data_IF_672678035316
#
_entry.id   IF_672678035316
#
_cell.length_a   1.000
_cell.length_b   1.000
_cell.length_c   1.000
_cell.angle_alpha   90.00
_cell.angle_beta   90.00
_cell.angle_gamma   90.00
#
_symmetry.space_group_name_H-M   'P 1'
#
loop_
_entity.id
_entity.type
_entity.pdbx_description
1 polymer ?
#
# COMPACT_ATOMS: atom_id res chain seq x y z
N UNK A 1 12.88 11.02 4.56
CA UNK A 1 12.48 9.80 4.36
C UNK A 1 12.68 8.82 6.03
N UNK A 2 11.21 8.01 6.00
CA UNK A 2 10.99 7.72 6.90
C UNK A 2 11.00 5.69 6.63
N UNK A 3 11.52 5.28 7.75
CA UNK A 3 11.93 3.78 7.83
C UNK A 3 11.54 2.82 6.33
N UNK A 4 12.70 3.56 5.70
CA UNK A 4 12.80 2.93 4.24
C UNK A 4 13.93 2.79 3.94
N UNK A 5 14.50 1.18 3.06
CA UNK A 5 15.46 0.65 3.22
C UNK A 5 15.81 0.38 1.67
N UNK A 6 15.51 1.38 0.63
CA UNK A 6 15.58 1.08 -1.38
C UNK A 6 16.86 0.28 -1.44
N UNK A 7 17.76 -0.06 -0.76
CA UNK A 7 19.09 -0.54 -0.95
C UNK A 7 18.78 -2.07 -0.72
N UNK A 8 17.89 -2.76 -0.24
CA UNK A 8 17.75 -4.06 0.24
C UNK A 8 16.08 -4.42 -0.23
N UNK A 9 15.27 -3.31 -0.40
CA UNK A 9 14.02 -3.71 -0.51
C UNK A 9 13.57 -3.55 -1.87
N UNK A 10 13.87 -2.93 -2.75
CA UNK A 10 13.45 -2.28 -4.01
C UNK A 10 12.39 -1.59 -4.05
N UNK A 11 11.55 -2.32 -3.46
CA UNK A 11 9.85 -2.38 -3.32
C UNK A 11 9.25 -1.83 -4.61
N UNK A 12 8.43 -1.14 -4.89
CA UNK A 12 7.68 -0.77 -5.87
C UNK A 12 8.70 0.10 -7.15
N UNK A 13 9.27 0.06 -6.55
CA UNK A 13 10.74 0.80 -7.41
C UNK A 13 11.13 0.51 -8.59
N UNK A 14 11.17 -0.88 -8.62
CA UNK A 14 11.69 -2.06 -9.66
C UNK A 14 11.35 -1.58 -10.98
N UNK A 15 9.60 -1.47 -10.83
CA UNK A 15 9.11 -1.38 -11.82
C UNK A 15 8.63 0.39 -12.22
N UNK A 16 8.65 1.00 -11.32
CA UNK A 16 8.62 2.34 -11.56
C UNK A 16 9.51 3.45 -10.91
N UNK A 17 10.41 3.09 -10.67
CA UNK A 17 11.85 3.89 -10.50
C UNK A 17 13.07 3.36 -10.60
N UNK A 18 13.65 2.86 -11.85
CA UNK A 18 14.48 2.18 -11.52
C UNK A 18 15.61 2.89 -11.41
N UNK A 19 16.42 1.95 -10.77
CA UNK A 19 17.88 2.92 -10.05
C UNK A 19 17.58 4.41 -9.37
N UNK A 20 16.99 4.20 -8.38
CA UNK A 20 16.75 4.77 -7.15
C UNK A 20 18.00 6.01 -6.88
N UNK A 21 18.72 5.14 -6.11
CA UNK A 21 20.11 5.63 -6.00
C UNK A 21 20.78 6.83 -7.15
N UNK A 22 21.24 6.34 -8.26
CA UNK A 22 21.12 7.42 -9.81
C UNK A 22 20.33 8.31 -9.41
N UNK A 23 18.91 8.40 -9.10
CA UNK A 23 18.02 9.38 -8.71
C UNK A 23 17.89 10.38 -7.89
N UNK A 24 18.59 9.77 -6.40
CA UNK A 24 18.51 9.84 -5.14
C UNK A 24 19.80 10.88 -5.52
N UNK A 25 21.14 10.26 -6.32
CA UNK A 25 22.74 11.21 -6.29
C UNK A 25 22.46 12.72 -6.99
N UNK A 26 21.11 12.20 -8.25
CA UNK A 26 20.87 13.41 -9.21
C UNK A 26 20.34 14.64 -8.41
N UNK A 27 19.42 14.43 -7.49
CA UNK A 27 19.16 15.28 -6.23
C UNK A 27 19.85 15.77 -5.71
N UNK A 28 20.87 15.12 -5.07
CA UNK A 28 21.98 15.92 -4.66
C UNK A 28 22.97 16.70 -5.30
N UNK A 29 23.45 16.37 -6.46
CA UNK A 29 24.05 17.33 -7.57
C UNK A 29 23.36 18.35 -7.79
N UNK A 30 21.99 18.42 -7.82
CA UNK A 30 21.66 19.64 -8.05
C UNK A 30 20.90 20.55 -6.39
N UNK A 31 21.80 20.39 -5.34
CA UNK A 31 22.19 21.09 -4.26
C UNK A 31 20.93 20.38 -3.45
N UNK A 32 20.16 19.56 -3.83
CA UNK A 32 18.78 18.81 -3.29
C UNK A 32 19.49 18.11 -2.09
N UNK A 33 19.06 17.56 -0.73
CA UNK A 33 18.94 17.04 0.48
C UNK A 33 18.20 15.44 0.19
N UNK A 34 18.91 14.49 1.08
CA UNK A 34 18.81 13.33 1.42
C UNK A 34 18.13 12.95 2.65
N UNK A 35 17.21 13.13 3.55
CA UNK A 35 17.93 13.06 4.98
C UNK A 35 16.64 11.51 4.95
N UNK A 36 17.55 10.35 5.79
CA UNK A 36 16.84 9.26 6.48
C UNK A 36 16.81 8.97 7.92
N UNK A 37 15.19 8.93 8.58
CA UNK A 37 14.95 8.79 9.78
C UNK A 37 14.45 7.01 9.75
N UNK A 38 15.69 6.96 10.63
CA UNK A 38 15.64 4.99 10.76
C UNK A 38 16.00 5.01 12.16
N UNK A 39 15.82 3.82 12.90
CA UNK A 39 15.95 3.43 13.96
C UNK A 39 17.11 2.47 14.00
N UNK A 40 17.40 1.73 12.87
CA UNK A 40 18.25 1.06 12.52
C UNK A 40 19.19 2.35 10.73
N UNK A 41 21.20 2.25 11.33
CA UNK A 41 21.13 2.71 10.02
C UNK A 41 21.95 1.42 8.91
N UNK A 42 20.90 2.01 8.47
CA UNK A 42 20.53 1.00 6.87
C UNK A 42 21.59 0.76 6.09
N UNK A 43 21.62 -0.27 5.28
CA UNK A 43 22.65 -0.01 3.75
C UNK A 43 22.37 1.46 3.10
N UNK A 44 20.94 1.93 2.68
CA UNK A 44 20.41 3.13 2.69
C UNK A 44 20.87 3.93 3.28
N UNK A 45 21.47 4.17 4.54
CA UNK A 45 22.18 5.49 4.86
C UNK A 45 23.16 5.92 4.50
N UNK A 46 24.27 4.91 3.67
CA UNK A 46 25.22 5.10 3.31
C UNK A 46 24.80 6.13 1.91
N UNK A 47 24.30 6.29 1.49
CA UNK A 47 23.41 7.61 0.37
C UNK A 47 22.46 8.22 0.25
N UNK A 48 22.60 8.40 1.92
CA UNK A 48 21.86 10.19 1.83
C UNK A 48 22.89 10.98 3.16
N UNK A 49 21.86 12.22 3.03
CA UNK A 49 23.16 13.30 3.51
C UNK A 49 23.16 13.44 4.95
N UNK A 50 22.32 12.88 5.61
CA UNK A 50 21.67 12.89 6.88
C UNK A 50 20.79 11.71 7.31
N UNK A 51 21.54 10.98 8.24
CA UNK A 51 20.62 9.91 8.96
C UNK A 51 20.33 9.94 10.60
N UNK A 52 19.34 10.42 10.84
CA UNK A 52 18.96 10.09 11.92
C UNK A 52 18.35 8.91 12.60
N UNK A 53 19.16 8.75 13.97
CA UNK A 53 18.25 7.76 14.62
C UNK A 53 16.71 8.07 15.32
N UNK A 54 16.16 7.11 15.57
CA UNK A 54 14.61 7.49 15.74
C UNK A 54 14.24 6.33 17.26
N UNK A 55 13.25 6.57 18.16
CA UNK A 55 13.24 5.48 18.75
C UNK A 55 11.87 5.65 18.13
N UNK A 56 12.05 3.56 18.00
CA UNK A 56 10.95 2.84 17.59
C UNK A 56 9.79 3.07 18.00
N UNK A 57 9.31 3.43 16.96
CA UNK A 57 7.42 3.49 16.63
C UNK A 57 7.42 4.90 17.11
N UNK A 58 8.02 5.92 17.18
CA UNK A 58 8.18 7.14 17.48
C UNK A 58 7.76 8.33 16.23
N UNK A 59 7.86 7.36 15.27
CA UNK A 59 7.53 8.23 13.48
C UNK A 59 6.92 9.15 13.56
N UNK A 60 5.50 9.23 14.41
CA UNK A 60 3.97 9.72 14.38
C UNK A 60 4.97 11.51 15.26
N UNK A 61 5.42 10.85 16.83
CA UNK A 61 5.84 12.30 17.21
C UNK A 61 6.61 13.20 16.70
N UNK A 62 7.73 12.54 15.61
CA UNK A 62 8.30 13.52 15.03
C UNK A 62 7.74 13.84 13.70
N UNK A 63 6.83 13.46 12.99
CA UNK A 63 6.39 14.65 12.02
C UNK A 63 5.33 15.07 12.90
N UNK A 64 4.44 15.02 13.75
CA UNK A 64 4.02 16.14 15.05
C UNK A 64 5.35 17.28 15.28
N UNK A 65 5.98 16.56 15.43
CA UNK A 65 6.88 18.21 16.08
C UNK A 65 7.65 18.58 15.13
N UNK A 66 7.61 18.30 13.17
CA UNK A 66 7.97 19.01 12.08
C UNK A 66 6.80 19.52 11.64
N UNK A 67 5.54 19.67 12.18
CA UNK A 67 4.23 20.25 11.32
C UNK A 67 4.21 21.16 12.24
N UNK A 68 4.22 21.14 13.72
CA UNK A 68 4.38 21.99 14.72
C UNK A 68 5.53 23.48 14.62
N UNK A 69 6.41 23.04 14.04
CA UNK A 69 7.61 24.06 13.32
C UNK A 69 7.12 24.49 12.49
N UNK A 70 6.59 24.26 11.38
CA UNK A 70 6.42 24.08 10.12
C UNK A 70 4.70 25.90 10.20
N UNK A 71 4.05 25.22 11.36
CA UNK A 71 3.05 26.39 11.82
C UNK A 71 3.55 27.26 12.42
N UNK A 72 4.39 27.18 13.61
CA UNK A 72 5.08 28.23 14.51
C UNK A 72 5.85 29.10 13.46
N UNK A 73 6.60 28.85 12.51
CA UNK A 73 7.45 29.68 12.01
C UNK A 73 6.63 30.40 10.74
N UNK A 74 5.55 30.25 10.44
CA UNK A 74 4.66 30.66 9.39
C UNK A 74 4.87 30.40 8.11
N UNK A 75 5.36 29.00 7.56
CA UNK A 75 5.90 28.23 6.50
C UNK A 75 5.21 27.05 6.20
N UNK A 76 4.20 27.12 6.81
CA UNK A 76 2.72 26.16 5.95
C UNK A 76 2.11 26.99 4.78
N UNK A 77 2.50 26.55 3.71
CA UNK A 77 1.69 27.06 2.30
C UNK A 77 1.24 25.72 1.77
N UNK A 78 -0.25 25.79 1.41
CA UNK A 78 -0.55 24.72 0.66
C UNK A 78 -0.56 24.75 -1.26
N UNK A 79 -0.29 26.27 -1.28
CA UNK A 79 0.17 26.18 -2.85
C UNK A 79 -0.81 26.00 -3.96
N UNK A 80 -1.12 25.54 -4.80
CA UNK A 80 -2.26 25.40 -5.76
C UNK A 80 -3.71 25.02 -4.95
N UNK A 81 -3.19 23.52 -4.23
CA UNK A 81 -4.13 23.22 -3.39
C UNK A 81 -5.07 23.87 -2.34
N UNK A 82 -4.78 24.84 -1.92
CA UNK A 82 -4.83 25.85 -1.09
C UNK A 82 -6.64 25.79 -0.73
N UNK A 83 -7.47 25.92 -1.81
CA UNK A 83 -8.63 25.89 -1.97
C UNK A 83 -9.74 24.93 -2.06
N UNK A 84 -8.50 23.69 -2.47
CA UNK A 84 -9.20 22.58 -2.70
C UNK A 84 -8.68 21.54 -1.26
N UNK A 85 -8.72 22.13 0.11
CA UNK A 85 -8.45 21.54 1.14
C UNK A 85 -9.55 21.51 2.32
N UNK A 86 -9.54 20.36 2.92
CA UNK A 86 -11.10 20.50 4.26
C UNK A 86 -10.50 20.53 5.53
N UNK A 87 -10.49 21.00 6.56
CA UNK A 87 -9.80 20.83 7.71
C UNK A 87 -8.69 21.70 7.93
N UNK A 88 -8.35 22.38 7.41
CA UNK A 88 -6.64 23.04 7.21
C UNK A 88 -6.87 23.80 8.70
N UNK A 89 -7.70 24.51 9.16
CA UNK A 89 -7.77 25.44 9.99
C UNK A 89 -7.49 24.32 11.79
N UNK A 90 -7.81 22.63 11.36
CA UNK A 90 -7.69 21.65 12.94
C UNK A 90 -6.56 21.55 12.92
N UNK A 91 -5.66 21.27 12.02
CA UNK A 91 -4.21 20.41 12.11
C UNK A 91 -3.08 21.69 13.17
N UNK A 92 -3.04 22.66 13.02
CA UNK A 92 -2.35 23.34 14.29
C UNK A 92 -2.73 23.01 15.82
N UNK A 93 -4.07 23.53 15.85
CA UNK A 93 -4.37 23.14 17.30
C UNK A 93 -4.23 21.31 17.61
N UNK A 94 -4.67 20.58 16.84
CA UNK A 94 -4.03 19.04 17.01
C UNK A 94 -2.70 18.59 17.51
N UNK A 95 -1.67 19.47 16.46
CA UNK A 95 -0.40 19.07 16.73
C UNK A 95 0.36 19.58 18.01
N UNK A 96 -0.35 21.03 17.92
CA UNK A 96 -0.24 22.04 19.48
C UNK A 96 -0.56 21.37 20.63
N UNK A 97 -1.32 19.92 20.95
CA UNK A 97 -1.32 18.98 21.77
C UNK A 97 -0.05 18.50 22.86
N UNK A 98 1.13 18.40 21.75
CA UNK A 98 2.21 17.93 22.32
C UNK A 98 3.23 18.86 22.19
N UNK A 99 4.23 18.66 23.58
CA UNK A 99 5.41 19.70 23.94
C UNK A 99 6.10 19.17 23.10
N UNK A 100 6.97 20.11 22.33
CA UNK A 100 8.04 19.80 21.57
C UNK A 100 9.55 19.59 22.14
N UNK A 101 9.34 19.56 23.35
CA UNK A 101 10.66 19.01 24.58
C UNK A 101 9.92 17.59 24.01
N UNK A 102 9.00 17.63 24.97
CA UNK A 102 8.55 16.09 25.26
C UNK A 102 9.20 14.91 23.88
N UNK A 103 8.50 15.93 22.66
CA UNK A 103 8.48 15.01 21.30
C UNK A 103 10.20 14.47 20.94
N UNK A 104 11.15 15.67 21.16
CA UNK A 104 12.61 15.48 21.27
C UNK A 104 13.13 14.53 21.80
N UNK A 105 12.29 14.14 23.21
CA UNK A 105 13.09 13.75 24.18
C UNK A 105 12.31 12.06 23.71
N UNK A 106 11.07 11.86 23.44
CA UNK A 106 10.72 10.49 22.91
C UNK A 106 11.08 9.96 21.71
N UNK A 107 11.69 10.52 20.72
CA UNK A 107 12.10 10.35 19.64
C UNK A 107 13.27 10.15 19.52
N UNK A 108 13.85 10.90 20.11
CA UNK A 108 15.87 10.82 20.67
C UNK A 108 16.33 11.44 20.04
N UNK A 109 15.25 12.61 18.96
CA UNK A 109 16.26 13.60 17.86
C UNK A 109 16.01 15.13 18.42
N UNK A 110 17.28 15.54 18.68
CA UNK A 110 17.13 16.82 19.07
C UNK A 110 16.17 17.78 18.31
N UNK A 111 15.70 18.77 19.64
CA UNK A 111 15.06 19.89 18.85
C UNK A 111 15.48 20.30 18.03
N UNK A 112 16.50 20.96 17.92
CA UNK A 112 17.69 22.01 17.15
C UNK A 112 17.54 20.98 15.47
N UNK A 113 17.02 19.84 15.70
CA UNK A 113 17.39 18.98 14.27
C UNK A 113 15.83 18.91 13.84
N UNK A 114 15.08 18.81 14.42
CA UNK A 114 13.51 19.21 14.30
C UNK A 114 13.35 20.21 13.84
N UNK A 115 13.54 21.42 14.40
CA UNK A 115 13.31 22.77 13.31
C UNK A 115 14.13 23.25 12.82
N UNK A 116 15.22 22.57 12.34
CA UNK A 116 15.89 22.75 10.91
C UNK A 116 15.54 21.64 9.95
N UNK A 117 15.09 20.58 10.29
CA UNK A 117 14.66 19.68 9.12
C UNK A 117 13.39 20.09 8.95
N UNK A 118 12.47 20.50 9.71
CA UNK A 118 11.22 21.36 9.47
C UNK A 118 11.26 22.90 8.34
N UNK A 119 12.14 23.23 8.90
CA UNK A 119 12.21 24.70 8.26
C UNK A 119 12.86 24.16 6.12
N UNK A 120 14.53 23.69 6.75
CA UNK A 120 14.54 23.08 5.61
C UNK A 120 13.88 22.43 4.81
N UNK A 121 12.80 21.33 5.04
CA UNK A 121 11.75 20.72 4.50
C UNK A 121 11.17 21.78 3.75
N UNK A 122 10.16 22.48 4.30
CA UNK A 122 9.04 24.02 4.40
C UNK A 122 9.55 25.06 3.29
N UNK A 123 11.36 25.15 3.34
CA UNK A 123 11.74 26.44 2.53
C UNK A 123 12.44 25.75 1.16
N UNK A 124 12.53 24.28 1.00
CA UNK A 124 12.44 23.77 -0.30
C UNK A 124 11.77 24.22 -1.46
N UNK A 125 12.26 24.47 -2.69
CA UNK A 125 11.65 24.70 -3.83
C UNK A 125 10.89 23.19 -4.06
N UNK A 126 11.19 22.53 -3.95
CA UNK A 126 9.85 20.87 -3.67
C UNK A 126 11.20 20.09 -2.94
N UNK A 127 9.91 19.20 -1.96
CA UNK A 127 10.52 18.36 -1.18
C UNK A 127 8.95 17.24 -1.18
N UNK A 128 9.46 16.35 -0.60
CA UNK A 128 8.82 15.01 -0.36
C UNK A 128 8.81 14.44 0.85
N UNK A 129 7.83 14.14 1.69
CA UNK A 129 7.70 13.65 2.53
C UNK A 129 7.39 12.05 2.30
N UNK A 130 8.61 11.28 2.45
CA UNK A 130 8.14 9.56 1.91
C UNK A 130 8.66 8.55 3.27
N UNK A 131 7.72 7.26 3.04
CA UNK A 131 7.99 6.40 4.29
C UNK A 131 7.66 5.24 3.24
N UNK A 132 7.97 3.86 4.14
CA UNK A 132 7.98 2.55 3.50
C UNK A 132 7.87 1.78 4.46
N UNK A 133 7.76 0.95 4.54
CA UNK A 133 7.08 -0.95 5.37
C UNK A 133 7.73 -0.54 6.65
N UNK A 134 8.31 -0.24 7.04
CA UNK A 134 9.17 0.40 8.28
C UNK A 134 7.78 1.51 9.50
N UNK A 135 7.57 2.70 8.59
CA UNK A 135 6.63 3.31 9.28
C UNK A 135 5.37 2.55 9.11
N UNK A 136 4.76 1.54 8.74
CA UNK A 136 3.62 0.99 8.52
C UNK A 136 3.20 -0.45 9.08
N UNK A 137 4.37 -0.83 10.08
CA UNK A 137 4.65 -2.13 10.75
C UNK A 137 4.50 -1.31 12.30
N UNK A 138 4.63 -0.39 12.51
CA UNK A 138 4.25 0.60 13.74
C UNK A 138 3.48 0.53 14.63
N UNK A 139 3.56 0.53 15.88
CA UNK A 139 2.27 0.85 16.72
C UNK A 139 0.88 2.06 16.21
N UNK A 140 1.95 3.28 15.61
CA UNK A 140 0.63 4.27 15.71
C UNK A 140 1.00 4.56 13.79
N UNK A 141 0.92 3.53 13.07
CA UNK A 141 0.99 3.40 11.88
C UNK A 141 0.50 4.35 10.81
N UNK A 142 -1.25 4.04 11.05
CA UNK A 142 -2.04 4.60 10.36
C UNK A 142 -1.93 6.64 10.79
N UNK A 143 -1.20 6.94 11.66
CA UNK A 143 -1.33 8.16 12.00
C UNK A 143 0.16 8.73 11.36
N UNK A 144 1.09 7.81 11.43
CA UNK A 144 2.07 8.03 10.50
C UNK A 144 2.20 8.79 9.22
N UNK A 145 1.45 7.42 8.39
CA UNK A 145 0.78 7.39 7.62
C UNK A 145 0.10 9.12 6.73
N UNK A 146 -0.74 9.42 7.58
CA UNK A 146 -1.39 10.41 7.76
C UNK A 146 -0.51 11.93 7.69
N UNK A 147 -0.10 11.41 9.17
CA UNK A 147 0.69 13.25 9.28
C UNK A 147 1.88 13.26 8.01
N UNK A 148 2.63 12.38 7.07
CA UNK A 148 3.18 12.46 6.11
C UNK A 148 2.70 12.93 4.98
N UNK A 149 1.13 12.52 4.56
CA UNK A 149 0.58 13.47 3.89
C UNK A 149 -0.34 14.48 4.15
N UNK A 150 -0.02 15.03 5.07
CA UNK A 150 0.12 16.30 6.11
C UNK A 150 0.97 17.50 5.80
N UNK A 151 2.46 16.83 5.91
CA UNK A 151 3.47 17.16 5.65
C UNK A 151 3.32 17.29 4.26
N UNK A 152 3.27 16.90 3.80
CA UNK A 152 3.58 17.21 1.59
C UNK A 152 1.89 18.01 1.18
N UNK A 153 1.26 17.96 2.15
CA UNK A 153 0.07 19.19 1.71
C UNK A 153 0.14 20.61 2.76
N UNK A 154 0.82 20.58 3.34
CA UNK A 154 0.96 22.00 4.32
C UNK A 154 2.20 22.90 3.87
N UNK A 155 2.92 21.92 3.09
CA UNK A 155 4.28 22.79 1.94
C UNK A 155 3.84 22.91 1.28
N UNK A 156 3.21 22.35 0.38
CA UNK A 156 2.73 22.94 -1.39
C UNK A 156 3.32 21.82 -1.76
N UNK A 157 3.26 20.86 -1.77
CA UNK A 157 4.50 19.64 -2.17
C UNK A 157 3.30 18.29 -2.92
N UNK A 158 2.43 18.45 -2.35
CA UNK A 158 0.95 17.40 -2.92
C UNK A 158 0.47 18.03 -4.45
N UNK A 159 1.00 16.98 -5.07
CA UNK A 159 0.41 17.07 -6.71
C UNK A 159 1.21 18.47 -7.20
N UNK A 160 2.66 18.48 -7.12
CA UNK A 160 3.33 19.32 -7.64
C UNK A 160 4.92 19.36 -7.95
N UNK A 161 5.18 19.69 -9.11
CA UNK A 161 6.28 19.27 -9.69
C UNK A 161 7.60 18.80 -8.74
N UNK A 162 8.23 17.86 -8.74
CA UNK A 162 9.38 18.04 -7.36
C UNK A 162 9.08 17.55 -6.26
N UNK A 163 7.59 17.47 -6.01
CA UNK A 163 6.64 17.07 -5.45
C UNK A 163 5.75 15.53 -5.17
N UNK A 164 5.02 15.90 -4.29
CA UNK A 164 4.31 14.15 -4.72
C UNK A 164 3.60 14.67 -5.45
N UNK A 165 3.90 13.95 -6.63
CA UNK A 165 2.49 13.37 -7.97
C UNK A 165 1.62 12.04 -8.03
N UNK A 166 1.07 12.31 -8.83
CA UNK A 166 0.24 10.79 -9.09
C UNK A 166 0.34 10.68 -11.02
N UNK A 167 0.62 9.36 -11.12
CA UNK A 167 0.75 8.78 -12.18
C UNK A 167 -0.76 8.75 -12.59
N UNK A 168 -1.10 8.29 -14.32
CA UNK A 168 -1.72 8.62 -15.04
C UNK A 168 -1.91 6.77 -15.76
N UNK A 169 -2.20 5.94 -14.70
CA UNK A 169 -2.02 4.59 -15.32
C UNK A 169 -3.02 3.90 -16.47
N UNK A 170 -2.68 3.55 -17.68
CA UNK A 170 -2.48 2.54 -19.03
C UNK A 170 -4.23 2.05 -18.90
N UNK A 171 -4.11 1.88 -17.66
CA UNK A 171 -5.20 1.26 -17.46
C UNK A 171 -5.97 1.32 -15.67
N UNK A 172 -6.89 2.44 -15.21
CA UNK A 172 -7.38 2.65 -14.48
C UNK A 172 -8.02 1.70 -13.22
N UNK A 173 -7.50 1.75 -12.27
CA UNK A 173 -7.99 0.23 -11.73
C UNK A 173 -8.52 0.71 -9.96
N UNK A 174 -7.94 2.27 -10.13
CA UNK A 174 -8.67 2.81 -8.63
C UNK A 174 -10.15 2.78 -8.39
N UNK A 175 -11.24 2.38 -9.61
CA UNK A 175 -12.26 2.88 -9.44
C UNK A 175 -12.92 1.79 -9.75
N UNK A 176 -12.07 0.63 -9.67
CA UNK A 176 -12.63 -0.99 -9.75
C UNK A 176 -12.22 -1.26 -8.08
N UNK A 177 -11.51 -0.69 -7.16
CA UNK A 177 -11.22 -0.83 -5.39
C UNK A 177 -12.81 -0.40 -4.93
N UNK A 178 -12.88 -1.25 -3.85
CA UNK A 178 -14.09 -1.12 -2.94
C UNK A 178 -13.37 0.41 -1.81
N UNK A 179 -13.98 1.37 -1.62
CA UNK A 179 -13.38 2.60 -0.84
C UNK A 179 -14.46 2.50 0.56
N UNK A 180 -14.23 1.77 1.34
CA UNK A 180 -14.98 1.61 2.69
C UNK A 180 -13.83 1.30 3.68
N UNK A 181 -14.73 2.02 4.54
CA UNK A 181 -13.82 1.95 6.57
C UNK A 181 -15.42 2.09 7.75
N UNK A 182 -14.92 0.66 8.23
CA UNK A 182 -15.74 0.32 8.90
C UNK A 182 -17.12 0.40 8.92
N UNK A 183 -17.72 0.34 7.70
CA UNK A 183 -19.05 -0.27 7.41
C UNK A 183 -19.55 -1.78 8.11
N UNK A 184 -18.97 -2.45 8.02
CA UNK A 184 -18.78 -4.16 9.27
C UNK A 184 -17.51 -4.21 9.93
N UNK A 185 -17.82 -5.05 10.95
CA UNK A 185 -16.55 -5.12 11.83
C UNK A 185 -16.31 -6.81 12.36
N UNK A 186 -15.45 -7.38 12.32
CA UNK A 186 -14.96 -8.41 12.75
C UNK A 186 -15.74 -9.15 14.06
N UNK A 187 -16.28 -10.30 14.01
CA UNK A 187 -17.03 -11.22 15.09
C UNK A 187 -16.50 -10.93 16.22
N UNK A 188 -15.20 -11.48 16.11
CA UNK A 188 -14.25 -12.00 17.78
C UNK A 188 -13.63 -9.93 18.07
N UNK A 189 -13.19 -9.50 17.50
CA UNK A 189 -11.93 -8.76 17.74
C UNK A 189 -12.72 -7.27 17.38
N UNK A 190 -13.99 -7.28 16.77
CA UNK A 190 -14.21 -6.24 16.60
C UNK A 190 -13.86 -5.23 16.09
N UNK A 191 -12.82 -5.99 15.57
CA UNK A 191 -11.71 -4.71 14.24
C UNK A 191 -12.80 -3.93 12.93
N UNK A 192 -12.54 -2.92 12.59
CA UNK A 192 -13.31 -2.48 11.44
C UNK A 192 -12.72 -3.18 10.19
N UNK A 193 -13.54 -3.27 9.17
CA UNK A 193 -12.85 -3.62 8.02
C UNK A 193 -12.33 -2.32 7.03
N UNK A 194 -11.43 -2.14 6.39
CA UNK A 194 -10.94 -1.47 5.50
C UNK A 194 -10.98 -2.18 3.54
N UNK A 195 -11.53 -0.94 3.02
CA UNK A 195 -11.84 -1.83 1.51
C UNK A 195 -12.70 -3.00 1.08
N UNK A 196 -13.12 -3.72 2.41
CA UNK A 196 -13.99 -4.67 2.26
C UNK A 196 -12.96 -6.31 2.59
N UNK A 197 -11.57 -5.91 3.33
CA UNK A 197 -10.90 -6.40 3.69
C UNK A 197 -10.57 -6.30 5.30
N UNK A 198 -9.68 -7.52 6.28
CA UNK A 198 -10.34 -7.71 7.84
C UNK A 198 -8.77 -7.82 7.51
N UNK A 199 -8.16 -7.31 9.06
CA UNK A 199 -6.35 -7.39 9.08
C UNK A 199 -6.59 -9.43 9.24
N UNK A 200 -5.61 -9.53 8.60
CA UNK A 200 -5.10 -10.88 8.35
C UNK A 200 -4.47 -11.46 9.93
N UNK A 201 -3.94 -10.50 10.76
CA UNK A 201 -3.69 -11.05 12.55
C UNK A 201 -5.19 -11.32 12.93
N UNK A 202 -6.14 -11.03 12.62
CA UNK A 202 -7.70 -11.67 13.28
C UNK A 202 -7.83 -12.84 13.13
N UNK A 203 -7.28 -13.84 12.03
CA UNK A 203 -7.85 -15.00 11.27
C UNK A 203 -7.75 -16.12 12.10
N UNK A 204 -6.89 -16.58 13.02
CA UNK A 204 -6.41 -17.32 13.99
C UNK A 204 -8.10 -17.18 15.18
N UNK A 205 -8.29 -15.85 15.21
CA UNK A 205 -9.44 -15.71 16.49
C UNK A 205 -10.73 -16.10 15.54
N UNK A 206 -10.99 -15.55 14.38
CA UNK A 206 -12.16 -15.98 13.92
C UNK A 206 -12.55 -17.07 13.20
N UNK A 207 -11.01 -18.48 13.34
CA UNK A 207 -11.10 -19.46 12.89
C UNK A 207 -11.48 -20.52 14.28
N UNK A 208 -10.72 -19.95 15.12
CA UNK A 208 -10.53 -21.23 16.52
C UNK A 208 -11.88 -20.40 17.66
N UNK A 209 -12.67 -19.43 17.51
CA UNK A 209 -13.61 -18.72 18.43
C UNK A 209 -15.29 -19.25 17.41
N UNK A 210 -15.79 -20.80 18.55
CA UNK A 210 -17.14 -21.53 18.46
C UNK A 210 -18.25 -19.99 18.17
N UNK A 211 -19.08 -20.14 17.06
CA UNK A 211 -20.20 -19.64 17.28
C UNK A 211 -20.73 -19.06 15.83
N UNK A 212 -22.04 -18.06 15.67
CA UNK A 212 -22.54 -17.95 14.56
C UNK A 212 -21.09 -17.05 13.57
N UNK A 213 -21.44 -16.95 12.76
CA UNK A 213 -20.27 -16.48 11.58
C UNK A 213 -18.72 -17.24 11.71
N UNK A 214 -18.73 -18.48 12.47
CA UNK A 214 -17.14 -18.91 12.71
C UNK A 214 -16.59 -19.30 11.35
N UNK A 215 -15.26 -18.58 10.88
CA UNK A 215 -14.68 -19.03 9.84
C UNK A 215 -14.53 -20.38 10.16
N UNK A 216 -14.75 -21.20 8.80
CA UNK A 216 -15.19 -23.11 9.31
C UNK A 216 -14.25 -23.39 7.80
N UNK A 217 -14.14 -22.62 6.67
CA UNK A 217 -13.44 -22.92 5.38
C UNK A 217 -12.59 -21.71 5.09
N UNK A 218 -11.36 -21.74 4.30
CA UNK A 218 -10.21 -21.39 4.00
C UNK A 218 -9.88 -21.59 2.56
N UNK A 219 -10.00 -20.68 1.80
CA UNK A 219 -9.31 -20.21 0.38
C UNK A 219 -7.99 -19.18 0.42
N UNK A 220 -6.82 -19.86 0.76
CA UNK A 220 -5.55 -19.24 0.74
C UNK A 220 -5.04 -19.19 -0.96
N UNK A 221 -4.38 -18.33 -0.78
CA UNK A 221 -4.02 -17.79 -2.38
C UNK A 221 -2.17 -17.33 -2.44
N UNK A 222 -1.41 -18.39 -2.47
CA UNK A 222 0.01 -17.62 -2.90
C UNK A 222 0.31 -16.89 -1.38
N UNK A 223 0.30 -17.28 0.10
CA UNK A 223 0.53 -16.74 1.08
C UNK A 223 1.15 -18.08 1.90
N UNK A 224 2.33 -17.54 2.30
CA UNK A 224 2.59 -18.74 3.41
C UNK A 224 2.77 -18.02 4.39
N UNK A 225 1.23 -17.85 5.37
CA UNK A 225 0.54 -17.32 6.52
C UNK A 225 1.43 -17.80 7.72
N UNK A 226 1.64 -18.88 7.60
CA UNK A 226 2.27 -19.10 9.25
C UNK A 226 3.70 -19.13 9.12
N UNK A 227 4.10 -18.60 8.05
CA UNK A 227 5.67 -17.82 8.10
C UNK A 227 5.67 -16.44 7.97
N UNK A 228 4.79 -15.74 7.70
CA UNK A 228 4.37 -14.01 7.21
C UNK A 228 3.77 -13.76 8.25
N UNK A 229 2.90 -14.48 9.18
CA UNK A 229 2.08 -13.54 10.07
C UNK A 229 2.80 -13.56 11.74
N UNK A 230 2.44 -12.61 12.47
CA UNK A 230 3.45 -12.35 13.63
C UNK A 230 3.38 -13.93 14.56
N UNK A 231 2.46 -14.63 14.79
CA UNK A 231 2.11 -15.94 15.22
C UNK A 231 2.13 -17.17 14.55
N UNK A 232 2.98 -17.75 14.12
CA UNK A 232 2.81 -18.77 13.35
C UNK A 232 2.49 -20.09 14.05
N UNK A 233 2.78 -20.33 14.93
CA UNK A 233 2.44 -21.40 16.05
C UNK A 233 0.61 -20.95 16.08
N UNK A 234 0.07 -19.59 16.69
CA UNK A 234 -1.04 -19.82 16.89
C UNK A 234 -2.47 -19.86 15.10
N UNK A 235 -1.33 -19.48 14.47
CA UNK A 235 -2.10 -19.54 12.98
C UNK A 235 -2.04 -21.17 12.68
N UNK A 236 -0.87 -21.96 12.78
CA UNK A 236 -0.80 -23.60 12.57
C UNK A 236 -2.43 -24.48 13.55
N UNK A 237 -2.23 -24.04 14.66
CA UNK A 237 -3.63 -23.86 15.31
C UNK A 237 -4.94 -23.93 14.53
N UNK A 238 -4.88 -22.59 14.17
CA UNK A 238 -5.74 -22.13 13.54
C UNK A 238 -6.09 -23.25 12.11
N UNK A 239 -5.45 -23.24 11.56
CA UNK A 239 -5.42 -23.92 9.95
C UNK A 239 -5.51 -25.02 10.46
N UNK A 240 -5.17 -25.98 11.59
CA UNK A 240 -5.68 -27.14 11.32
C UNK A 240 -7.13 -27.26 12.02
N UNK A 241 -7.48 -26.14 12.79
CA UNK A 241 -8.99 -26.55 13.28
C UNK A 241 -10.69 -26.09 12.15
N UNK A 242 -9.59 -26.09 10.92
CA UNK A 242 -10.77 -25.79 9.99
C UNK A 242 -11.33 -26.93 9.70
N UNK A 243 -13.06 -26.95 9.26
CA UNK A 243 -13.26 -27.73 8.43
C UNK A 243 -13.05 -28.18 6.70
N UNK A 244 -12.61 -27.37 6.44
CA UNK A 244 -12.08 -27.18 5.01
C UNK A 244 -11.06 -25.87 4.28
N UNK A 245 -9.66 -26.34 3.86
CA UNK A 245 -9.01 -25.46 3.20
C UNK A 245 -8.58 -26.01 2.06
N UNK A 246 -8.65 -24.98 0.88
CA UNK A 246 -8.47 -24.92 -0.50
C UNK A 246 -6.95 -24.19 -0.71
N UNK A 247 -5.79 -24.22 -1.19
CA UNK A 247 -4.82 -23.77 -0.68
C UNK A 247 -4.53 -23.47 -2.88
N UNK A 248 -4.51 -22.42 -3.42
CA UNK A 248 -3.76 -22.13 -5.04
C UNK A 248 -2.55 -21.41 -4.54
N UNK A 249 -1.62 -22.90 -4.50
CA UNK A 249 -0.68 -22.27 -4.37
C UNK A 249 0.71 -23.30 -5.26
N UNK A 250 2.10 -23.23 -5.70
CA UNK A 250 2.36 -24.24 -6.42
C UNK A 250 3.25 -25.19 -5.60
N UNK A 251 3.56 -24.75 -4.22
CA UNK A 251 4.10 -25.07 -3.37
C UNK A 251 3.66 -26.17 -2.10
N UNK A 252 4.17 -26.89 -1.67
CA UNK A 252 3.89 -27.58 -0.26
C UNK A 252 5.02 -26.46 0.70
N UNK A 253 4.08 -26.04 1.57
CA UNK A 253 5.04 -25.29 2.54
C UNK A 253 4.03 -25.62 4.00
N UNK A 254 4.69 -24.60 4.63
CA UNK A 254 4.54 -24.76 6.01
C UNK A 254 2.93 -24.64 6.32
N UNK A 255 2.40 -23.90 4.93
CA UNK A 255 0.91 -23.02 5.23
C UNK A 255 0.03 -24.17 4.56
N UNK A 256 0.81 -24.31 3.65
CA UNK A 256 -0.57 -25.22 2.49
C UNK A 256 -0.28 -27.06 2.81
N UNK A 257 0.38 -27.17 3.59
CA UNK A 257 0.65 -28.45 4.14
C UNK A 257 -0.96 -28.68 5.17
N UNK A 258 -1.51 -27.95 5.66
CA UNK A 258 -2.88 -28.13 6.23
C UNK A 258 -4.02 -28.15 4.95
N UNK A 259 -3.92 -27.89 3.69
CA UNK A 259 -4.79 -27.98 3.05
C UNK A 259 -5.42 -29.10 2.71
N UNK A 260 -6.74 -29.41 2.68
CA UNK A 260 -7.39 -30.81 2.28
C UNK A 260 -7.20 -30.83 0.22
N UNK A 261 -7.30 -29.40 0.03
CA UNK A 261 -6.94 -29.57 -1.56
C UNK A 261 -5.63 -28.27 -1.91
N UNK A 262 -4.84 -28.84 -2.68
CA UNK A 262 -4.22 -28.13 -3.64
C UNK A 262 -3.73 -27.68 -4.97
N UNK A 263 -4.50 -26.39 -5.21
CA UNK A 263 -4.28 -26.43 -6.78
C UNK A 263 -3.09 -25.24 -7.33
N UNK A 264 -2.34 -26.60 -7.67
CA UNK A 264 -0.99 -25.75 -8.22
C UNK A 264 -1.22 -25.18 -9.34
N UNK A 265 -1.25 -23.44 -9.65
CA UNK A 265 -1.11 -22.92 -10.75
C UNK A 265 0.10 -22.71 -11.79
N UNK A 266 0.12 -22.97 -12.84
CA UNK A 266 1.12 -22.53 -13.51
C UNK A 266 2.23 -21.12 -13.24
N UNK A 267 3.68 -21.83 -13.63
CA UNK A 267 4.65 -21.04 -13.00
C UNK A 267 4.09 -19.53 -13.53
N UNK A 268 5.29 -18.14 -12.74
CA UNK A 268 4.93 -16.56 -13.82
C UNK A 268 5.57 -16.73 -14.51
N UNK A 269 6.67 -17.62 -15.09
CA UNK A 269 7.16 -17.52 -16.70
C UNK A 269 6.29 -18.19 -17.72
N UNK A 270 5.28 -18.93 -16.99
CA UNK A 270 4.58 -19.47 -17.93
C UNK A 270 3.42 -19.19 -18.18
N UNK A 271 3.29 -17.63 -18.27
CA UNK A 271 2.01 -16.57 -18.39
C UNK A 271 2.19 -15.22 -18.61
N UNK A 272 1.42 -14.84 -19.28
CA UNK A 272 2.10 -13.47 -19.65
C UNK A 272 1.81 -12.19 -18.50
N UNK A 273 1.85 -11.47 -18.13
CA UNK A 273 2.09 -10.33 -17.13
C UNK A 273 2.04 -8.73 -17.07
N UNK A 274 1.07 -7.85 -16.88
CA UNK A 274 0.71 -6.85 -16.75
C UNK A 274 0.71 -6.62 -15.50
N UNK A 275 0.97 -5.43 -15.02
CA UNK A 275 1.19 -4.89 -13.90
C UNK A 275 0.03 -3.87 -14.07
N UNK A 276 -0.85 -3.72 -13.32
CA UNK A 276 -2.12 -3.55 -13.15
C UNK A 276 -1.74 -2.24 -12.38
N UNK A 277 -1.52 -2.50 -10.57
CA UNK A 277 -1.34 -1.65 -9.31
C UNK A 277 -0.18 -0.86 -9.36
N UNK A 278 0.84 -1.61 -9.69
CA UNK A 278 2.32 -0.90 -9.10
C UNK A 278 2.44 0.60 -10.23
N UNK A 279 1.58 0.51 -11.62
CA UNK A 279 1.80 1.67 -12.09
C UNK A 279 0.79 2.87 -11.84
N UNK A 280 0.49 2.68 -10.76
CA UNK A 280 -0.31 3.69 -9.52
C UNK A 280 0.71 4.39 -8.27
N UNK A 281 2.33 3.91 -9.13
CA UNK A 281 3.49 4.72 -7.99
C UNK A 281 4.45 5.13 -9.26
N UNK A 282 3.72 5.02 -10.42
CA UNK A 282 5.33 5.74 -11.54
C UNK A 282 5.79 6.44 -11.14
N UNK A 283 6.96 7.08 -11.52
CA UNK A 283 7.73 8.25 -11.52
C UNK A 283 7.34 8.57 -12.97
N UNK A 284 7.13 8.66 -13.96
CA UNK A 284 6.67 8.37 -15.09
C UNK A 284 5.48 7.83 -15.84
N UNK A 285 4.65 8.39 -16.85
CA UNK A 285 3.52 7.60 -17.07
C UNK A 285 4.09 6.82 -17.92
N UNK A 286 4.13 5.34 -18.73
CA UNK A 286 4.48 4.13 -18.70
C UNK A 286 3.71 3.00 -18.72
N UNK A 287 4.03 1.76 -19.79
CA UNK A 287 3.39 0.96 -19.79
C UNK A 287 4.01 0.17 -20.79
N UNK A 288 4.27 -1.71 -19.69
CA UNK A 288 4.61 -2.85 -20.28
C UNK A 288 4.18 -3.70 -19.77
N UNK A 289 4.09 -4.83 -21.04
CA UNK A 289 3.41 -6.03 -21.06
C UNK A 289 4.95 -7.15 -21.11
N UNK A 290 4.89 -8.34 -20.54
CA UNK A 290 5.86 -8.93 -20.06
C UNK A 290 5.19 -10.23 -21.02
N UNK A 291 5.39 -10.91 -21.91
CA UNK A 291 4.95 -12.26 -22.69
C UNK A 291 5.76 -13.41 -22.02
N UNK A 292 5.06 -14.36 -21.53
CA UNK A 292 5.15 -16.01 -21.32
C UNK A 292 6.75 -16.19 -21.66
N UNK A 293 7.72 -16.46 -21.09
CA UNK A 293 9.17 -17.18 -21.49
C UNK A 293 8.61 -18.85 -22.18
N UNK A 294 7.72 -19.42 -21.30
CA UNK A 294 8.08 -21.16 -21.62
C UNK A 294 6.26 -21.26 -21.37
N UNK A 295 6.36 -22.16 -22.76
CA UNK A 295 5.13 -22.51 -22.71
C UNK A 295 4.42 -23.13 -21.81
N UNK A 296 3.00 -23.07 -21.38
CA UNK A 296 2.26 -23.15 -20.30
C UNK A 296 1.78 -24.95 -20.69
N UNK A 297 2.65 -26.09 -19.55
CA UNK A 297 1.78 -27.13 -20.37
C UNK A 297 0.08 -27.28 -19.73
N UNK A 298 0.16 -28.57 -20.56
CA UNK A 298 -1.32 -28.35 -21.11
C UNK A 298 -1.87 -29.32 -19.61
N UNK A 299 -1.44 -29.57 -18.74
CA UNK A 299 -2.09 -30.39 -17.80
C UNK A 299 -1.85 -28.79 -16.60
N UNK A 300 -1.60 -27.73 -16.39
CA UNK A 300 -1.54 -26.66 -15.54
C UNK A 300 -2.53 -25.46 -16.25
N UNK A 301 -3.25 -25.07 -15.01
CA UNK A 301 -3.96 -23.65 -14.98
C UNK A 301 -3.52 -22.61 -14.72
N UNK A 302 -4.04 -21.45 -15.17
CA UNK A 302 -3.62 -20.16 -14.53
C UNK A 302 -4.46 -19.93 -13.57
N UNK A 303 -3.48 -19.03 -12.84
CA UNK A 303 -4.80 -18.63 -11.49
C UNK A 303 -5.73 -17.70 -11.85
N UNK A 304 -6.02 -17.11 -13.08
CA UNK A 304 -7.22 -16.75 -13.64
C UNK A 304 -8.69 -18.02 -14.03
N UNK A 305 -8.00 -18.80 -14.58
CA UNK A 305 -8.74 -20.41 -14.55
C UNK A 305 -9.48 -20.76 -13.68
N UNK A 306 -7.73 -21.28 -12.49
CA UNK A 306 -8.87 -21.99 -11.30
C UNK A 306 -10.17 -21.04 -11.11
N UNK A 307 -9.37 -19.71 -10.22
CA UNK A 307 -10.49 -18.64 -10.38
C UNK A 307 -11.93 -18.17 -10.56
N UNK A 308 -11.95 -18.60 -11.55
CA UNK A 308 -12.84 -18.36 -13.05
C UNK A 308 -13.84 -19.53 -12.38
N UNK A 309 -13.31 -21.09 -12.87
CA UNK A 309 -13.67 -22.60 -12.21
C UNK A 309 -14.65 -22.39 -10.87
N UNK A 310 -13.65 -21.78 -9.56
CA UNK A 310 -14.24 -22.04 -8.96
C UNK A 310 -15.28 -20.65 -8.22
N UNK A 311 -15.07 -19.64 -9.06
CA UNK A 311 -16.41 -18.77 -8.90
C UNK A 311 -17.91 -19.41 -9.57
N UNK A 312 -17.70 -19.98 -10.85
CA UNK A 312 -18.82 -20.59 -11.69
C UNK A 312 -19.16 -21.74 -10.46
N UNK A 313 -18.50 -22.50 -9.91
CA UNK A 313 -18.82 -23.43 -8.67
C UNK A 313 -19.96 -22.63 -7.63
N UNK A 314 -19.39 -22.10 -7.42
CA UNK A 314 -19.86 -21.51 -5.78
C UNK A 314 -21.19 -20.54 -6.45
N UNK A 315 -21.21 -19.93 -7.72
CA UNK A 315 -22.68 -19.26 -7.97
C UNK A 315 -23.48 -20.21 -8.48
N UNK A 316 -23.01 -21.51 -8.97
CA UNK A 316 -24.10 -22.81 -9.59
C UNK A 316 -24.92 -23.56 -8.05
N UNK A 317 -23.60 -23.51 -6.67
CA UNK A 317 -24.34 -24.18 -5.78
C UNK A 317 -25.17 -23.59 -5.01
N UNK A 318 -25.13 -21.83 -5.12
CA UNK A 318 -25.82 -20.77 -4.22
C UNK A 318 -26.89 -20.63 -4.85
N UNK A 319 -27.10 -21.18 -5.48
CA UNK A 319 -28.66 -20.75 -6.66
C UNK A 319 -29.24 -22.04 -6.50
N UNK A 320 -30.41 -22.59 -5.77
CA UNK A 320 -31.80 -23.62 -6.24
C UNK A 320 -32.10 -23.74 -7.67
N UNK A 321 -32.32 -22.55 -8.41
CA UNK A 321 -33.33 -22.31 -9.65
C UNK A 321 -32.55 -22.62 -10.31
N UNK A 322 -32.52 -23.40 -11.06
CA UNK A 322 -32.08 -24.35 -12.42
C UNK A 322 -31.58 -23.77 -13.24
N UNK A 323 -32.79 -22.61 -14.16
CA UNK A 323 -32.58 -21.66 -15.30
C UNK A 323 -30.85 -20.79 -14.92
N UNK A 324 -30.95 -20.38 -13.62
CA UNK A 324 -30.02 -19.28 -13.06
C UNK A 324 -28.66 -20.45 -13.02
N UNK A 325 -28.69 -21.73 -12.53
CA UNK A 325 -27.79 -22.96 -12.58
C UNK A 325 -27.25 -22.81 -14.15
N UNK A 326 -27.88 -23.01 -15.35
CA UNK A 326 -27.71 -22.63 -16.52
C UNK A 326 -26.72 -21.65 -17.25
N UNK A 327 -27.50 -20.83 -16.66
CA UNK A 327 -27.08 -18.89 -17.14
C UNK A 327 -25.68 -18.61 -16.74
N UNK A 328 -25.50 -19.15 -15.30
CA UNK A 328 -24.06 -19.26 -14.81
C UNK A 328 -23.23 -20.02 -15.33
N UNK A 329 -23.89 -21.84 -15.54
CA UNK A 329 -23.06 -22.47 -16.38
C UNK A 329 -22.19 -21.63 -18.20
N UNK A 330 -23.57 -21.21 -18.55
CA UNK A 330 -23.41 -20.84 -20.12
C UNK A 330 -22.59 -19.67 -20.10
N UNK A 331 -22.31 -18.63 -18.84
CA UNK A 331 -21.41 -17.49 -19.02
C UNK A 331 -20.08 -18.09 -18.60
N UNK A 332 -19.91 -18.75 -17.58
CA UNK A 332 -18.70 -19.60 -17.24
C UNK A 332 -18.05 -20.07 -18.30
N UNK A 333 -19.00 -20.95 -19.52
CA UNK A 333 -17.62 -21.37 -20.66
C UNK A 333 -18.00 -20.22 -21.83
N UNK A 334 -18.22 -19.18 -21.42
CA UNK A 334 -17.97 -17.38 -22.75
C UNK A 334 -16.44 -17.08 -21.87
N UNK A 335 -16.73 -16.89 -20.55
CA UNK A 335 -15.78 -15.89 -19.73
C UNK A 335 -14.88 -16.93 -20.51
N UNK A 336 -14.32 -18.49 -19.88
CA UNK A 336 -13.12 -19.55 -20.11
C UNK A 336 -12.70 -19.25 -21.46
N UNK A 337 -13.27 -19.26 -22.52
CA UNK A 337 -13.45 -19.23 -23.84
C UNK A 337 -13.06 -18.49 -24.46
N UNK A 338 -13.49 -17.13 -24.25
CA UNK A 338 -13.41 -15.56 -24.60
C UNK A 338 -12.54 -14.62 -24.06
N UNK A 339 -12.57 -14.70 -22.91
CA UNK A 339 -12.40 -13.56 -22.05
C UNK A 339 -11.03 -14.16 -20.81
N UNK A 340 -9.78 -13.79 -21.96
CA UNK A 340 -8.49 -14.70 -21.49
C UNK A 340 -7.93 -13.09 -21.07
N UNK A 341 -7.31 -13.66 -20.04
CA UNK A 341 -6.07 -12.26 -19.08
C UNK A 341 -5.72 -11.28 -19.98
N UNK A 342 -4.71 -11.90 -21.55
CA UNK A 342 -4.57 -11.24 -22.57
C UNK A 342 -5.52 -9.58 -23.18
N UNK A 343 -6.89 -10.91 -23.36
CA UNK A 343 -8.27 -9.76 -23.97
C UNK A 343 -8.84 -8.79 -22.83
N UNK A 344 -8.57 -8.93 -21.46
CA UNK A 344 -8.93 -8.44 -20.31
C UNK A 344 -8.35 -7.27 -20.78
N UNK A 345 -6.78 -7.29 -20.67
CA UNK A 345 -5.47 -6.20 -20.66
C UNK A 345 -5.84 -5.53 -21.97
N UNK A 346 -5.95 -6.28 -23.10
CA UNK A 346 -5.80 -5.16 -24.37
C UNK A 346 -7.08 -4.08 -24.43
N UNK A 347 -8.49 -4.82 -23.95
CA UNK A 347 -9.77 -3.65 -23.84
C UNK A 347 -9.30 -2.75 -22.18
N UNK A 348 -8.94 -3.02 -21.56
CA UNK A 348 -8.63 -2.67 -20.90
C UNK A 348 -7.30 -1.27 -20.88
N UNK A 349 -6.68 -1.34 -22.01
CA UNK A 349 -5.90 -0.51 -22.62
C UNK A 349 -6.35 -0.03 -23.47
N UNK A 350 -7.60 -0.55 -24.28
CA UNK A 350 -7.92 -0.02 -25.42
C UNK A 350 -8.91 1.29 -25.03
N UNK A 351 -9.64 1.18 -24.06
CA UNK A 351 -10.68 2.32 -23.72
C UNK A 351 -10.35 2.74 -22.14
N UNK A 352 -9.02 2.82 -21.36
CA UNK A 352 -7.97 3.22 -20.81
C UNK A 352 -7.70 4.52 -21.56
N UNK A 353 -7.15 5.70 -20.62
CA UNK A 353 -6.73 7.18 -20.87
C UNK A 353 -5.86 7.49 -22.12
N UNK A 354 -5.35 6.40 -22.94
CA UNK A 354 -4.59 6.55 -24.03
C UNK A 354 -4.55 5.58 -24.73
N UNK A 355 -5.76 5.09 -24.77
CA UNK A 355 -6.89 3.67 -25.64
C UNK A 355 -7.57 4.99 -26.83
N UNK A 356 -7.70 4.37 -27.75
CA UNK A 356 -8.73 5.07 -28.57
C UNK A 356 -10.03 4.22 -29.08
N UNK A 357 -10.22 3.21 -28.63
CA UNK A 357 -11.42 2.01 -28.66
C UNK A 357 -11.61 1.23 -29.29
N UNK A 358 -12.40 0.23 -29.84
CA UNK A 358 -12.06 -0.94 -30.66
C UNK A 358 -12.12 -0.71 -31.99
N UNK A 359 -12.13 0.73 -32.77
CA UNK A 359 -11.77 1.30 -33.77
C UNK A 359 -10.58 0.46 -34.65
N UNK A 360 -10.45 -0.59 -35.42
CA UNK A 360 -9.58 -0.96 -35.94
C UNK A 360 -8.79 0.05 -36.85
N UNK A 361 -9.57 0.53 -37.54
CA UNK A 361 -8.82 1.58 -38.21
C UNK A 361 -7.76 2.53 -37.43
N UNK A 362 -7.93 2.91 -36.49
CA UNK A 362 -7.67 3.86 -35.64
C UNK A 362 -6.16 3.31 -34.65
N UNK A 363 -4.99 2.92 -35.44
CA UNK A 363 -3.85 2.05 -34.92
C UNK A 363 -2.96 3.44 -34.12
N UNK A 364 -3.39 4.63 -33.22
CA UNK A 364 -3.05 5.24 -33.28
C UNK A 364 -2.86 5.17 -31.27
N UNK A 365 -3.54 4.62 -31.38
CA UNK A 365 -3.77 4.06 -29.72
C UNK A 365 -3.46 2.98 -28.99
N UNK A 366 -3.26 2.88 -27.63
CA UNK A 366 -2.40 1.88 -26.54
C UNK A 366 -3.41 0.14 -26.91
N UNK A 367 -2.49 -0.87 -27.15
CA UNK A 367 -3.29 -1.42 -27.26
C UNK A 367 -1.93 -2.63 -26.94
N UNK A 368 -2.70 -3.65 -26.56
CA UNK A 368 -1.56 -5.40 -26.04
C UNK A 368 -1.06 -5.55 -26.96
N UNK A 369 -1.14 -6.21 -28.23
CA UNK A 369 -0.36 -5.80 -29.65
C UNK A 369 0.64 -4.79 -29.64
N UNK A 370 0.64 -3.62 -29.43
CA UNK A 370 1.71 -2.73 -29.76
C UNK A 370 2.41 -2.58 -27.89
N UNK A 371 1.90 -3.11 -27.11
CA UNK A 371 2.92 -3.47 -25.88
C UNK A 371 3.60 -4.94 -26.18
N UNK A 372 3.22 -5.61 -27.16
CA UNK A 372 3.85 -6.71 -27.49
C UNK A 372 5.22 -6.49 -28.34
N UNK A 373 4.61 -5.55 -29.22
CA UNK A 373 5.62 -4.79 -30.23
C UNK A 373 6.85 -4.28 -29.61
N UNK A 374 6.53 -3.91 -28.32
CA UNK A 374 7.65 -2.86 -27.36
C UNK A 374 8.27 -3.68 -26.34
N UNK A 375 9.22 -4.77 -26.30
CA UNK A 375 9.27 -5.24 -24.88
C UNK A 375 9.85 -4.32 -23.94
N UNK A 376 10.75 -3.56 -24.22
CA UNK A 376 11.13 -2.44 -23.10
C UNK A 376 9.91 -2.06 -22.83
N UNK A 377 9.02 -1.50 -23.06
CA UNK A 377 7.71 -0.71 -22.37
C UNK A 377 7.82 0.64 -23.08
N UNK A 378 6.21 1.51 -23.20
CA UNK A 378 5.98 2.36 -24.02
C UNK A 378 6.17 3.63 -23.07
N UNK A 379 6.87 4.67 -23.06
CA UNK A 379 6.60 5.41 -22.53
C UNK A 379 5.24 6.47 -22.90
N UNK A 380 4.76 7.02 -22.06
CA UNK A 380 3.39 7.49 -22.46
C UNK A 380 3.03 9.33 -21.57
N UNK A 381 4.25 9.62 -21.34
CA UNK A 381 4.63 11.16 -20.88
C UNK A 381 5.27 11.06 -19.43
N UNK A 382 5.60 11.98 -19.02
CA UNK A 382 5.82 12.70 -17.97
C UNK A 382 4.76 12.93 -16.81
N UNK A 383 5.20 12.89 -15.09
CA UNK A 383 3.52 13.64 -14.59
C UNK A 383 2.83 14.34 -14.73
N UNK A 384 1.85 14.70 -14.54
CA UNK A 384 1.43 16.06 -15.18
C UNK A 384 0.20 16.49 -13.56
N UNK A 385 -0.24 17.80 -13.81
CA UNK A 385 -1.42 17.75 -12.44
C UNK A 385 -2.50 16.87 -12.43
N UNK A 386 -2.89 16.55 -11.38
CA UNK A 386 -4.03 15.55 -11.64
C UNK A 386 -5.26 15.93 -11.21
N UNK A 387 -4.41 16.84 -9.86
CA UNK A 387 -5.43 17.79 -8.96
C UNK A 387 -6.40 18.78 -9.36
N UNK A 388 -7.28 19.45 -9.09
CA UNK A 388 -8.38 18.25 -7.99
C UNK A 388 -9.34 17.30 -8.40
N UNK A 389 -9.17 17.07 -10.31
CA UNK A 389 -9.78 16.63 -10.72
C UNK A 389 -9.83 15.07 -10.44
N UNK A 390 -8.61 14.48 -10.22
CA UNK A 390 -8.09 13.17 -9.74
C UNK A 390 -8.85 12.86 -8.32
N UNK A 391 -9.17 13.34 -7.46
CA UNK A 391 -9.89 13.00 -6.56
C UNK A 391 -11.22 12.34 -6.21
N UNK A 392 -11.17 11.61 -5.95
CA UNK A 392 -12.91 10.47 -5.23
C UNK A 392 -13.51 11.21 -4.79
N UNK A 393 -12.97 12.26 -3.84
CA UNK A 393 -14.05 13.10 -3.16
C UNK A 393 -15.02 13.31 -3.58
N UNK A 394 -16.05 13.28 -3.31
CA UNK A 394 -17.60 14.31 -4.21
C UNK A 394 -17.44 15.58 -4.37
N UNK A 395 -16.60 15.91 -3.05
CA UNK A 395 -16.52 17.59 -3.17
C UNK A 395 -15.03 18.22 -3.65
N UNK A 396 -14.06 17.11 -5.06
CA UNK A 396 -13.39 17.29 -4.99
C UNK A 396 -12.00 18.27 -4.06
N UNK A 397 -12.14 17.48 -2.92
CA UNK A 397 -11.52 18.53 -1.92
C UNK A 397 -10.52 16.90 -1.21
N UNK A 398 -9.61 17.53 -0.62
CA UNK A 398 -8.99 16.77 0.17
C UNK A 398 -9.51 17.01 1.54
N UNK A 399 -9.48 15.85 2.31
CA UNK A 399 -9.56 16.13 3.81
C UNK A 399 -8.74 16.00 4.70
N UNK A 400 -7.96 17.05 5.01
CA UNK A 400 -6.68 17.05 5.96
C UNK A 400 -6.63 16.76 7.70
N UNK A 401 -8.23 16.97 7.86
CA UNK A 401 -8.44 15.84 9.32
C UNK A 401 -9.41 15.27 9.29
N UNK A 402 -9.05 13.61 8.46
CA UNK A 402 -10.25 12.58 8.93
C UNK A 402 -10.38 12.29 10.06
N UNK A 403 -11.82 12.29 10.34
CA UNK A 403 -11.91 11.85 12.21
C UNK A 403 -11.44 10.66 12.51
N UNK A 404 -11.30 9.96 12.14
CA UNK A 404 -10.62 8.34 12.15
C UNK A 404 -9.39 8.71 12.67
N UNK A 405 -8.54 9.29 12.48
CA UNK A 405 -7.03 9.74 12.49
C UNK A 405 -7.41 11.27 13.81
N UNK A 406 -8.14 11.68 13.79
CA UNK A 406 -8.37 13.01 15.04
C UNK A 406 -8.48 11.95 16.11
N UNK A 407 -9.75 11.14 15.99
CA UNK A 407 -9.45 10.27 17.23
C UNK A 407 -8.64 9.66 17.82
N UNK A 408 -7.79 8.59 17.03
CA UNK A 408 -6.63 8.18 17.38
C UNK A 408 -5.35 8.72 18.22
N UNK A 409 -5.21 10.41 18.26
CA UNK A 409 -4.14 11.17 18.71
C UNK A 409 -4.43 11.03 20.41
N UNK A 410 -5.71 11.23 21.17
CA UNK A 410 -5.70 10.80 22.43
C UNK A 410 -4.77 9.42 22.82
N UNK A 411 -4.58 8.12 21.64
CA UNK A 411 -4.31 7.05 22.16
C UNK A 411 -2.85 7.70 22.26
N UNK A 412 -2.01 8.22 21.08
CA UNK A 412 -0.81 8.30 20.23
C UNK A 412 -0.35 9.31 22.07
N UNK A 413 -1.04 10.40 22.60
CA UNK A 413 -0.75 11.22 23.73
C UNK A 413 -0.44 10.24 24.72
N UNK A 414 -1.45 9.81 25.58
CA UNK A 414 -1.47 8.76 26.36
C UNK A 414 -0.30 7.86 26.09
N UNK A 415 0.43 7.30 25.22
CA UNK A 415 1.32 6.22 25.17
C UNK A 415 2.90 7.24 25.48
N UNK A 416 3.13 8.39 24.93
CA UNK A 416 4.33 9.28 24.63
C UNK A 416 4.09 10.17 25.89
N UNK A 417 3.01 10.95 26.11
CA UNK A 417 2.93 11.74 27.25
C UNK A 417 2.62 11.68 28.34
N UNK A 418 1.66 11.02 28.42
CA UNK A 418 1.13 10.97 29.89
C UNK A 418 1.60 9.43 30.72
N UNK A 419 2.49 9.03 30.16
CA UNK A 419 3.78 7.88 31.38
C UNK A 419 3.25 6.46 30.42
N UNK A 420 2.49 6.44 29.11
CA UNK A 420 2.19 5.13 28.77
C UNK A 420 3.40 4.27 28.32
N UNK A 421 4.42 4.78 27.63
CA UNK A 421 5.66 4.18 27.43
C UNK A 421 6.76 3.87 28.88
N UNK A 422 6.57 4.54 29.34
CA UNK A 422 7.60 4.34 30.78
C UNK A 422 6.59 3.06 31.89
N UNK A 423 5.37 3.20 31.49
CA UNK A 423 4.68 1.79 31.98
C UNK A 423 4.95 0.77 31.61
N UNK A 424 4.48 0.25 30.46
CA UNK A 424 5.34 -0.57 29.32
C UNK A 424 6.92 -1.28 29.14
N UNK A 425 7.23 -0.10 29.64
CA UNK A 425 8.87 -0.52 30.15
C UNK A 425 9.41 -1.10 31.38
N UNK A 426 8.33 -0.67 32.84
CA UNK A 426 8.75 -1.20 33.46
C UNK A 426 7.84 -2.35 33.91
N UNK A 427 7.16 -2.81 32.90
CA UNK A 427 6.47 -4.07 32.90
C UNK A 427 7.51 -5.03 31.90
N UNK A 428 8.28 -4.31 31.19
CA UNK A 428 9.35 -5.43 30.43
C UNK A 428 9.95 -6.00 31.39
N UNK A 429 10.73 -7.25 31.02
CA UNK A 429 11.67 -7.89 31.85
C UNK A 429 12.74 -8.08 30.82
N UNK A 430 12.79 -7.21 29.25
CA UNK A 430 14.36 -6.94 28.36
C UNK A 430 13.88 -5.74 27.98
N UNK A 431 14.84 -4.47 28.41
CA UNK A 431 14.95 -3.38 27.40
C UNK A 431 15.19 -3.43 26.11
N UNK A 432 14.20 -4.31 25.33
CA UNK A 432 15.08 -4.78 23.91
C UNK A 432 13.67 -4.27 23.39
N UNK A 433 13.64 -3.32 22.34
CA UNK A 433 12.66 -3.73 20.70
C UNK A 433 13.19 -4.42 20.06
N UNK A 434 12.33 -4.96 19.35
CA UNK A 434 12.33 -6.19 18.13
C UNK A 434 12.38 -5.11 16.82
N UNK A 435 13.09 -5.03 16.04
CA UNK A 435 12.85 -3.94 15.04
C UNK A 435 12.99 -5.29 13.34
N UNK A 436 11.58 -5.04 13.26
CA UNK A 436 12.10 -6.45 12.07
C UNK A 436 12.58 -5.64 10.69
N UNK A 437 13.45 -6.80 10.11
CA UNK A 437 13.82 -6.63 8.50
C UNK A 437 13.47 -7.32 8.05
N UNK A 438 12.75 -7.05 6.12
CA UNK A 438 12.16 -7.48 5.79
C UNK A 438 13.29 -8.43 4.90
N UNK A 439 13.70 -9.43 4.98
CA UNK A 439 14.88 -10.23 4.19
C UNK A 439 13.96 -11.13 3.05
N UNK A 440 14.19 -10.33 1.79
CA UNK A 440 14.28 -11.08 0.64
C UNK A 440 14.74 -12.30 0.65
#
# INVERSE_FOLDING_TARGET
MLGTNHKVSNGAQMSTGANTYKKLNEIRQRGGKCILIDPRRTESAKYMDEHHFITPHADSMFLIGLIQVIFAKGLAKPGRMAEHINGWSQIEPLVNQFDLGRIAEVTGIARSDIERIAEEFASANSAVCYGRTGVSMVQFAGLTQWLMQVMNVITGNMDEIGGMMFPKPAIESLPLTQSSWDTYRSRVTGRPEFSGEFPMAILGEEIMTPGEGQVRGLLGLAGNMVLSMADGHHTEKALNALEFYVAVDPYLNETTRFADVILPPCGPLEKGHYDMFYHLYDTINWSKYSPQLFETQSSKWTDFEIFTDLMACFARKRTANPLKKLFYGAIHTLVRHTLTTDRIVDLGLRFGPYGKGINPFNKKGLSLQKLKDNPHGIFLGNLEYSLPEGLYTADKKINLAPQCFVDDLPRLKAHFVDGGMEAEQSESEFDMKIISRLTN
#
